data_IF_701805219264
#
_entry.id   IF_701805219264
#
_cell.length_a   1.000
_cell.length_b   1.000
_cell.length_c   1.000
_cell.angle_alpha   90.00
_cell.angle_beta   90.00
_cell.angle_gamma   90.00
#
_symmetry.space_group_name_H-M   'P 1'
#
loop_
_entity.id
_entity.type
_entity.pdbx_description
1 polymer ?
#
# COMPACT_ATOMS: atom_id res chain seq x y z
N UNK A 1 -11.53 -1.58 -8.92
CA UNK A 1 -10.32 -2.40 -8.01
C UNK A 1 -9.92 -0.69 -7.24
N UNK A 2 -8.71 -1.19 -6.03
CA UNK A 2 -7.97 -0.21 -5.79
C UNK A 2 -6.90 -0.66 -4.53
N UNK A 3 -5.79 -0.30 -5.03
CA UNK A 3 -4.56 -0.58 -4.28
C UNK A 3 -4.48 0.54 -2.78
N UNK A 4 -3.75 -0.01 -2.26
CA UNK A 4 -3.70 0.98 -0.97
C UNK A 4 -2.46 0.33 -0.26
N UNK A 5 -1.47 1.41 -0.24
CA UNK A 5 -0.15 1.22 0.92
C UNK A 5 -0.28 2.11 2.44
N UNK A 6 -0.16 1.39 3.48
CA UNK A 6 -0.07 1.56 4.30
C UNK A 6 1.78 1.75 5.38
N UNK A 7 1.70 2.73 5.68
CA UNK A 7 3.61 3.12 6.16
C UNK A 7 3.30 4.19 6.91
N UNK A 8 4.16 4.87 8.17
CA UNK A 8 4.73 5.57 8.67
C UNK A 8 5.60 6.51 7.92
N UNK A 9 4.88 8.00 7.72
CA UNK A 9 5.60 9.05 6.94
C UNK A 9 7.32 9.47 8.02
N UNK A 10 7.03 8.92 9.13
CA UNK A 10 8.44 9.29 10.05
C UNK A 10 9.12 7.85 10.44
N UNK A 11 9.34 7.04 9.47
CA UNK A 11 10.19 6.10 9.70
C UNK A 11 11.34 5.80 8.62
N UNK A 12 12.17 4.64 8.91
CA UNK A 12 13.57 4.46 8.15
C UNK A 12 12.83 3.85 6.52
N UNK A 13 11.82 3.35 6.11
CA UNK A 13 11.07 2.79 5.12
C UNK A 13 11.07 3.83 4.54
N UNK A 14 10.04 5.01 5.02
CA UNK A 14 9.00 6.07 4.17
C UNK A 14 9.93 6.24 2.72
N UNK A 15 11.01 6.14 2.99
CA UNK A 15 11.67 7.07 1.39
C UNK A 15 11.60 6.05 0.03
N UNK A 16 11.70 4.27 0.79
CA UNK A 16 11.43 3.36 -0.15
C UNK A 16 10.17 3.46 -0.96
N UNK A 17 9.18 3.34 0.06
CA UNK A 17 7.53 3.96 -0.52
C UNK A 17 7.63 5.01 -1.06
N UNK A 18 8.14 6.39 -0.64
CA UNK A 18 8.11 7.35 -1.53
C UNK A 18 8.34 7.08 -2.97
N UNK A 19 9.57 6.81 -2.94
CA UNK A 19 10.40 6.07 -4.14
C UNK A 19 9.60 4.79 -5.03
N UNK A 20 9.43 4.21 -4.74
CA UNK A 20 8.42 3.66 -4.64
C UNK A 20 6.79 4.23 -5.89
N UNK A 21 6.29 4.47 -5.01
CA UNK A 21 5.02 5.29 -5.48
C UNK A 21 5.23 6.90 -6.58
N UNK A 22 6.46 7.26 -6.49
CA UNK A 22 6.85 8.04 -7.04
C UNK A 22 7.05 7.53 -8.38
N UNK A 23 7.86 6.15 -8.65
CA UNK A 23 7.96 5.65 -10.01
C UNK A 23 7.14 4.67 -10.54
N UNK A 24 6.10 4.30 -9.51
CA UNK A 24 4.93 3.45 -10.08
C UNK A 24 3.63 4.91 -10.83
N UNK A 25 3.87 6.03 -10.31
CA UNK A 25 2.52 7.13 -10.73
C UNK A 25 3.53 7.35 -12.30
N UNK A 26 4.90 7.00 -12.28
CA UNK A 26 5.49 7.41 -13.50
C UNK A 26 5.28 6.79 -14.40
N UNK A 27 5.43 5.66 -14.00
CA UNK A 27 5.13 3.79 -15.59
C UNK A 27 3.59 3.94 -15.40
N UNK A 28 2.75 4.06 -14.63
CA UNK A 28 1.39 3.22 -14.88
C UNK A 28 0.75 4.42 -15.08
N UNK A 29 0.58 5.58 -14.62
CA UNK A 29 -0.11 7.13 -14.87
C UNK A 29 -1.02 6.63 -13.88
N UNK A 30 -0.88 5.33 -13.27
CA UNK A 30 -1.94 6.01 -11.73
C UNK A 30 -1.45 5.91 -10.52
N UNK A 31 -1.94 6.48 -9.31
CA UNK A 31 -1.85 6.36 -8.26
C UNK A 31 -2.31 5.52 -7.19
N UNK A 32 -1.23 5.04 -6.06
CA UNK A 32 -1.93 4.02 -5.17
C UNK A 32 -2.77 5.04 -4.51
N UNK A 33 -3.53 4.53 -3.08
CA UNK A 33 -4.12 5.19 -2.01
C UNK A 33 -3.14 4.93 -1.01
N UNK A 34 -2.42 5.73 -0.84
CA UNK A 34 -1.46 6.26 0.62
C UNK A 34 -2.48 6.54 2.51
N UNK A 35 -2.07 5.62 3.39
CA UNK A 35 -2.73 5.31 5.03
C UNK A 35 -2.20 5.03 5.73
N UNK A 36 -1.98 6.60 6.93
CA UNK A 36 -1.21 6.26 7.59
C UNK A 36 -1.45 5.38 8.69
N UNK A 37 -0.74 4.36 9.39
CA UNK A 37 -1.33 3.28 9.77
C UNK A 37 -1.67 4.13 11.43
N UNK A 38 -1.46 5.59 11.95
CA UNK A 38 -1.51 6.33 13.16
C UNK A 38 -2.37 6.82 13.36
N UNK A 39 -3.09 6.92 12.18
CA UNK A 39 -4.51 7.86 12.03
C UNK A 39 -5.33 7.08 12.89
N UNK A 40 -6.74 7.76 13.33
CA UNK A 40 -7.93 7.23 13.40
C UNK A 40 -8.56 6.15 12.15
N UNK A 41 -8.13 6.55 11.21
CA UNK A 41 -8.52 5.80 10.50
C UNK A 41 -8.02 4.90 9.62
N UNK A 42 -6.50 4.78 9.92
CA UNK A 42 -5.06 4.00 9.93
C UNK A 42 -5.62 2.90 10.47
N UNK A 43 -5.45 2.89 11.63
CA UNK A 43 -5.92 2.19 12.50
C UNK A 43 -6.89 1.02 12.65
N UNK A 44 -8.15 1.75 12.66
CA UNK A 44 -9.25 1.09 11.67
C UNK A 44 -8.96 0.18 10.76
N UNK A 45 -8.38 1.00 9.64
CA UNK A 45 -8.17 -0.21 8.58
C UNK A 45 -7.52 -1.31 8.67
N UNK A 46 -6.02 -0.57 9.60
CA UNK A 46 -5.17 -2.01 9.68
C UNK A 46 -5.70 -3.21 10.61
N UNK A 47 -6.91 -2.84 11.45
CA UNK A 47 -7.49 -3.79 12.44
C UNK A 47 -8.35 -4.64 11.46
N UNK A 48 -9.20 -3.97 10.64
CA UNK A 48 -9.47 -5.21 9.39
C UNK A 48 -9.26 -5.91 8.92
N UNK A 49 -8.44 -5.35 8.72
CA UNK A 49 -7.36 -6.24 7.29
C UNK A 49 -6.03 -7.27 8.26
N UNK A 50 -6.21 -7.02 9.39
CA UNK A 50 -5.05 -7.45 9.92
C UNK A 50 -3.70 -7.53 9.50
N UNK A 51 -2.87 -5.55 9.59
CA UNK A 51 -2.11 -5.41 9.19
C UNK A 51 -1.07 -5.07 10.31
N UNK A 52 -0.55 -5.89 10.49
CA UNK A 52 0.82 -5.71 12.02
C UNK A 52 2.79 -5.79 11.14
N UNK A 53 2.70 -5.24 10.14
CA UNK A 53 3.78 -5.68 9.54
C UNK A 53 3.74 -4.19 8.52
N UNK A 54 4.62 -3.09 8.46
CA UNK A 54 4.96 -1.76 8.02
C UNK A 54 6.62 -2.11 7.00
N UNK A 55 6.19 -1.35 5.80
CA UNK A 55 5.18 -1.28 5.06
C UNK A 55 4.11 -2.39 4.71
N UNK A 56 3.16 -2.11 4.25
CA UNK A 56 1.95 -3.44 3.45
C UNK A 56 1.39 -2.67 2.33
N UNK A 57 1.62 -3.12 0.89
CA UNK A 57 0.64 -2.78 0.06
C UNK A 57 -1.02 -3.57 0.04
N UNK A 58 -2.15 -3.85 -0.19
CA UNK A 58 -3.28 -4.47 -0.30
C UNK A 58 -3.73 -3.91 -1.43
N UNK A 59 -4.36 -5.05 -2.45
CA UNK A 59 -4.66 -4.81 -2.79
C UNK A 59 -6.38 -5.07 -2.74
N UNK A 60 -7.24 -4.50 -3.40
CA UNK A 60 -8.92 -4.85 -3.03
C UNK A 60 -9.93 -4.71 -4.08
N UNK A 61 -10.83 -5.49 -4.43
CA UNK A 61 -11.91 -5.70 -4.77
C UNK A 61 -12.89 -4.36 -4.86
N UNK A 62 -13.76 -4.34 -6.02
CA UNK A 62 -14.45 -3.36 -5.59
C UNK A 62 -15.57 -3.48 -4.63
N UNK A 63 -15.41 -4.83 -3.97
CA UNK A 63 -16.66 -4.83 -2.75
C UNK A 63 -15.75 -5.12 -1.00
N UNK A 64 -14.55 -4.04 -1.37
CA UNK A 64 -13.69 -4.63 -0.40
C UNK A 64 -12.85 -6.23 -0.02
N UNK A 65 -12.69 -7.05 -0.48
CA UNK A 65 -12.50 -7.85 -0.53
C UNK A 65 -10.93 -8.43 -0.85
N UNK A 66 -10.17 -8.85 0.11
CA UNK A 66 -8.82 -8.77 -0.22
C UNK A 66 -8.14 -9.45 -1.91
N UNK A 67 -7.85 -9.43 -2.24
CA UNK A 67 -7.02 -9.58 -3.86
C UNK A 67 -5.89 -10.41 -3.41
N UNK A 68 -4.95 -9.51 -3.27
CA UNK A 68 -3.71 -9.67 -2.69
C UNK A 68 -2.97 -8.93 -1.37
N UNK A 69 -2.09 -9.36 -1.02
CA UNK A 69 -1.48 -8.44 0.52
C UNK A 69 0.05 -8.20 0.19
N UNK A 70 0.84 -7.55 0.21
CA UNK A 70 2.44 -7.73 0.08
C UNK A 70 2.89 -7.07 1.37
N UNK A 71 3.59 -7.80 2.42
CA UNK A 71 4.13 -7.37 3.56
C UNK A 71 5.62 -7.07 3.94
N UNK A 72 5.77 -6.01 4.92
CA UNK A 72 7.24 -5.89 4.44
C UNK A 72 8.19 -5.22 3.72
N UNK A 73 9.52 -5.76 3.54
CA UNK A 73 9.89 -5.83 2.08
C UNK A 73 10.81 -7.10 2.16
N UNK A 74 11.06 -7.41 0.62
CA UNK A 74 11.17 -6.04 -0.55
C UNK A 74 9.75 -5.64 -0.90
N UNK A 75 9.75 -4.32 -1.18
CA UNK A 75 8.40 -3.92 -1.90
C UNK A 75 8.07 -4.49 -3.53
N UNK A 76 6.75 -5.45 -3.96
CA UNK A 76 6.72 -5.75 -4.43
C UNK A 76 6.74 -5.28 -6.23
N UNK A 77 6.91 -5.89 -6.98
CA UNK A 77 7.40 -5.14 -8.53
C UNK A 77 6.10 -4.14 -9.19
N UNK A 78 6.58 -3.28 -9.49
CA UNK A 78 5.44 -2.52 -10.16
C UNK A 78 4.56 -3.14 -10.87
N UNK A 79 5.10 -3.68 -12.01
CA UNK A 79 4.36 -5.05 -12.54
C UNK A 79 3.34 -5.85 -12.03
N UNK A 80 3.79 -6.31 -11.03
CA UNK A 80 2.67 -7.39 -9.98
C UNK A 80 1.48 -6.01 -9.47
N UNK A 81 1.97 -5.08 -8.85
CA UNK A 81 0.84 -3.75 -8.55
C UNK A 81 -0.22 -3.14 -9.64
N UNK A 82 0.58 -3.40 -10.46
CA UNK A 82 -0.29 -2.89 -11.84
C UNK A 82 -1.43 -3.56 -12.60
N UNK A 83 -1.33 -4.60 -11.91
CA UNK A 83 -2.48 -5.50 -12.49
C UNK A 83 -3.94 -5.46 -11.33
N UNK A 84 -3.63 -4.82 -10.37
CA UNK A 84 -4.88 -4.38 -9.79
C UNK A 84 -5.47 -2.92 -9.80
N UNK A 85 -5.14 -1.99 -10.48
CA UNK A 85 -5.35 -0.35 -10.64
C UNK A 85 -5.84 -0.47 -12.01
#
# INVERSE_FOLDING_TARGET
>A
MRVVVIYRYESDHAREVFDYLRDFSRQTGHAIEEIDPDSREGSQFCSVYDIVEYPTIIALSDSGQVQNTWRGRPLPTISEVSFYV
#
